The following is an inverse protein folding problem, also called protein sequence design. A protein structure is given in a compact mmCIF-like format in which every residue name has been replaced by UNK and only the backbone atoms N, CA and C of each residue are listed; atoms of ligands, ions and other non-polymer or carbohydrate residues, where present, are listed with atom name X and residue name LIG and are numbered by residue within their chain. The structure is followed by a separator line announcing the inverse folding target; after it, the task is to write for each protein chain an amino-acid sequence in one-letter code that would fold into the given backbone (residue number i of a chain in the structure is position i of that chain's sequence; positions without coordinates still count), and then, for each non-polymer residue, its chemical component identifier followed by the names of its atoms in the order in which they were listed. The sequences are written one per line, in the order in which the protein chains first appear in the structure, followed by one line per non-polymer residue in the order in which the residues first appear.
data_IF_047236527916
#
_entry.id   IF_047236527916
#
_cell.length_a   1.000
_cell.length_b   1.000
_cell.length_c   1.000
_cell.angle_alpha   90.00
_cell.angle_beta   90.00
_cell.angle_gamma   90.00
#
_symmetry.space_group_name_H-M   'P 1'
#
loop_
_entity.id
_entity.type
_entity.pdbx_description
1 polymer ?
#
# COMPACT_ATOMS: atom_id res chain seq x y z
N UNK A 1 15.72 -39.65 -12.60
CA UNK A 1 14.17 -39.81 -13.14
C UNK A 1 13.93 -38.67 -14.61
N UNK A 2 13.80 -39.63 -15.74
CA UNK A 2 13.34 -39.44 -16.71
C UNK A 2 11.73 -38.34 -16.75
N UNK A 3 12.22 -37.16 -17.37
CA UNK A 3 11.41 -35.92 -17.61
C UNK A 3 11.33 -36.23 -19.36
N UNK A 4 9.67 -36.80 -19.70
CA UNK A 4 9.52 -36.84 -21.27
C UNK A 4 9.23 -35.32 -21.74
N UNK A 5 9.41 -34.92 -22.86
CA UNK A 5 9.25 -34.13 -23.48
C UNK A 5 7.42 -34.30 -23.67
N UNK A 6 6.76 -32.99 -22.75
CA UNK A 6 5.38 -32.79 -23.36
C UNK A 6 5.41 -31.65 -24.33
N UNK A 7 4.86 -32.30 -25.92
CA UNK A 7 4.09 -31.69 -26.65
C UNK A 7 3.46 -31.10 -26.33
N UNK A 8 2.40 -29.50 -26.12
CA UNK A 8 1.58 -28.92 -26.33
C UNK A 8 1.08 -28.30 -27.40
N UNK A 9 0.16 -29.05 -27.82
CA UNK A 9 -0.79 -28.65 -28.81
C UNK A 9 -1.16 -26.74 -28.50
N UNK A 10 -0.85 -26.37 -29.41
CA UNK A 10 -1.03 -24.73 -29.51
C UNK A 10 -2.58 -24.63 -29.85
N UNK A 11 -3.33 -24.03 -28.98
CA UNK A 11 -5.14 -23.64 -29.37
C UNK A 11 -4.74 -22.59 -29.60
N UNK A 12 -4.65 -21.90 -30.95
CA UNK A 12 -4.61 -20.73 -31.76
C UNK A 12 -6.12 -20.41 -31.99
N UNK A 13 -6.52 -19.36 -30.70
CA UNK A 13 -7.83 -18.83 -30.98
C UNK A 13 -7.43 -17.21 -32.41
N UNK A 14 -8.13 -17.65 -33.09
CA UNK A 14 -8.09 -16.45 -34.54
C UNK A 14 -9.01 -15.24 -33.89
N UNK A 15 -8.62 -14.42 -33.42
CA UNK A 15 -9.05 -13.05 -32.98
C UNK A 15 -8.64 -12.19 -34.53
N UNK A 16 -9.82 -12.54 -35.40
CA UNK A 16 -9.86 -11.73 -36.56
C UNK A 16 -10.55 -10.42 -36.80
N UNK A 17 -9.43 -9.21 -36.44
CA UNK A 17 -9.89 -7.89 -36.71
C UNK A 17 -9.54 -7.55 -37.78
N UNK A 18 -10.12 -7.10 -38.45
CA UNK A 18 -9.99 -6.41 -39.92
C UNK A 18 -10.14 -5.47 -39.74
N UNK A 19 -9.04 -4.57 -40.33
CA UNK A 19 -9.16 -3.14 -40.94
C UNK A 19 -9.47 -1.88 -39.39
N UNK A 20 -8.38 -1.35 -39.48
CA UNK A 20 -8.01 -0.17 -39.11
C UNK A 20 -6.53 -0.11 -38.72
N UNK A 21 -5.90 0.56 -39.40
CA UNK A 21 -4.20 0.70 -39.18
C UNK A 21 -4.63 1.60 -37.97
N UNK A 22 -4.22 1.25 -36.65
CA UNK A 22 -4.26 2.06 -35.59
C UNK A 22 -2.75 2.57 -35.50
N UNK A 23 -2.74 3.69 -35.57
CA UNK A 23 -1.60 4.76 -35.64
C UNK A 23 -1.78 5.19 -34.34
N UNK A 24 -0.11 4.40 -33.52
CA UNK A 24 0.10 5.04 -31.97
C UNK A 24 0.22 3.76 -31.09
N UNK A 25 0.17 3.58 -29.89
CA UNK A 25 1.08 2.75 -28.20
C UNK A 25 -0.33 2.53 -27.90
N UNK A 26 0.00 1.18 -28.13
CA UNK A 26 -1.01 0.35 -27.09
C UNK A 26 -0.42 -0.46 -26.46
N UNK A 27 -1.19 -0.87 -24.77
CA UNK A 27 -0.88 -0.96 -23.57
C UNK A 27 -1.07 -2.68 -23.36
N UNK A 28 0.13 -3.11 -23.12
CA UNK A 28 0.24 -4.82 -23.01
C UNK A 28 0.08 -4.47 -21.08
N UNK A 29 -0.84 -5.65 -20.34
CA UNK A 29 -0.66 -5.85 -18.90
C UNK A 29 -0.98 -7.38 -18.64
N UNK A 30 -0.27 -7.84 -18.00
CA UNK A 30 -0.27 -9.15 -17.15
C UNK A 30 -0.41 -9.27 -15.86
N UNK A 31 -1.57 -9.15 -15.25
CA UNK A 31 -1.71 -8.78 -13.97
C UNK A 31 -1.00 -9.92 -12.89
N UNK A 32 -0.92 -11.74 -13.44
CA UNK A 32 -0.19 -12.68 -12.37
C UNK A 32 1.49 -12.47 -12.42
N UNK A 33 1.80 -12.06 -13.88
CA UNK A 33 3.43 -12.34 -13.55
C UNK A 33 3.74 -10.25 -13.39
N UNK A 34 2.86 -9.70 -12.94
CA UNK A 34 2.76 -8.30 -12.53
C UNK A 34 3.68 -7.39 -12.98
N UNK A 35 3.59 -7.16 -14.55
CA UNK A 35 4.39 -6.42 -15.65
C UNK A 35 3.23 -5.78 -16.36
N UNK A 36 3.50 -4.74 -17.01
CA UNK A 36 3.30 -3.40 -17.97
C UNK A 36 4.25 -3.40 -18.91
N UNK A 37 3.48 -2.70 -20.05
CA UNK A 37 4.37 -2.21 -21.21
C UNK A 37 3.84 -1.82 -22.39
N UNK A 38 4.44 -0.76 -23.68
CA UNK A 38 3.64 -0.32 -24.39
C UNK A 38 4.11 -0.60 -25.68
N UNK A 39 3.41 -1.32 -26.74
CA UNK A 39 3.75 -1.64 -28.16
C UNK A 39 3.24 -0.77 -29.24
N UNK A 40 3.80 -0.50 -30.59
CA UNK A 40 3.26 -0.04 -31.58
C UNK A 40 1.95 -0.84 -31.78
N UNK A 41 0.51 0.11 -31.85
CA UNK A 41 -0.62 -0.22 -31.86
C UNK A 41 -0.93 -1.54 -33.38
N UNK A 42 -0.11 -1.01 -34.40
CA UNK A 42 -0.13 -1.40 -35.43
C UNK A 42 0.86 -3.42 -35.48
N UNK A 43 1.66 -3.55 -34.34
CA UNK A 43 2.07 -4.93 -34.12
C UNK A 43 1.21 -6.21 -33.79
N UNK A 44 1.42 -7.24 -34.42
CA UNK A 44 0.96 -8.27 -34.47
C UNK A 44 1.25 -8.76 -32.89
N UNK A 45 0.21 -9.04 -31.79
CA UNK A 45 0.77 -9.69 -31.05
C UNK A 45 0.72 -11.13 -30.11
N UNK A 46 1.14 -11.74 -29.60
CA UNK A 46 0.64 -13.35 -29.17
C UNK A 46 1.01 -13.21 -27.71
N UNK A 47 0.19 -14.24 -26.79
CA UNK A 47 0.45 -14.28 -25.42
C UNK A 47 0.23 -15.26 -25.24
N UNK A 48 1.17 -15.67 -23.93
CA UNK A 48 0.24 -17.21 -22.79
C UNK A 48 0.01 -16.74 -21.08
N UNK A 49 -0.49 -16.30 -21.35
CA UNK A 49 -1.18 -15.78 -19.95
C UNK A 49 -0.61 -16.41 -18.72
N UNK A 50 -0.55 -17.95 -18.93
CA UNK A 50 0.02 -18.81 -17.67
C UNK A 50 1.66 -19.04 -17.65
N UNK A 51 2.12 -18.53 -18.38
CA UNK A 51 3.76 -18.37 -18.24
C UNK A 51 4.06 -16.86 -18.17
N UNK A 52 3.27 -15.88 -18.46
CA UNK A 52 3.88 -14.52 -18.40
C UNK A 52 4.58 -13.81 -20.02
N UNK A 53 4.05 -14.90 -20.55
CA UNK A 53 5.21 -14.71 -22.02
C UNK A 53 3.97 -13.87 -22.95
N UNK A 54 4.81 -12.96 -23.61
CA UNK A 54 4.28 -11.99 -24.87
C UNK A 54 5.31 -11.83 -25.65
N UNK A 55 4.82 -11.47 -26.96
CA UNK A 55 5.36 -11.25 -28.14
C UNK A 55 4.52 -10.04 -28.93
N UNK A 56 5.08 -9.12 -29.69
CA UNK A 56 4.31 -7.91 -30.40
C UNK A 56 5.30 -8.21 -31.45
N UNK A 57 5.10 -8.28 -32.91
CA UNK A 57 5.42 -8.13 -34.09
C UNK A 57 5.37 -7.50 -34.94
N UNK A 58 6.06 -6.69 -35.88
CA UNK A 58 5.78 -5.96 -37.30
C UNK A 58 4.85 -7.03 -37.78
N UNK A 59 4.02 -6.46 -38.80
CA UNK A 59 3.58 -6.56 -39.98
C UNK A 59 4.70 -6.54 -41.18
N UNK A 60 5.19 -7.10 -41.73
CA UNK A 60 6.01 -7.02 -42.98
C UNK A 60 5.43 -7.62 -44.56
N UNK A 61 5.58 -7.09 -45.64
CA UNK A 61 5.56 -8.42 -47.00
C UNK A 61 6.39 -9.68 -46.88
N UNK A 62 6.28 -10.66 -47.93
CA UNK A 62 6.68 -11.80 -47.78
C UNK A 62 8.14 -11.46 -47.88
N UNK A 63 9.00 -11.04 -48.02
CA UNK A 63 10.31 -11.03 -48.17
C UNK A 63 11.16 -10.33 -46.94
N UNK A 64 10.64 -10.07 -45.65
CA UNK A 64 11.53 -9.66 -44.67
C UNK A 64 10.95 -9.95 -44.03
N UNK A 65 11.94 -10.40 -42.83
CA UNK A 65 11.47 -11.02 -41.14
C UNK A 65 10.75 -10.08 -40.56
N UNK A 66 9.91 -10.15 -39.52
CA UNK A 66 9.20 -9.59 -38.93
C UNK A 66 10.08 -8.77 -37.50
N UNK A 67 9.93 -7.71 -37.35
CA UNK A 67 10.64 -6.63 -36.19
C UNK A 67 9.92 -7.81 -35.30
N UNK A 68 10.66 -8.12 -33.70
CA UNK A 68 10.32 -8.49 -32.59
C UNK A 68 10.70 -8.12 -31.71
N UNK A 69 10.00 -8.01 -30.49
CA UNK A 69 10.11 -7.88 -29.18
C UNK A 69 9.32 -8.91 -28.23
N UNK A 70 9.68 -9.14 -27.30
CA UNK A 70 9.14 -11.03 -26.61
C UNK A 70 9.80 -10.14 -25.05
N UNK A 71 8.73 -10.50 -24.21
CA UNK A 71 8.76 -10.71 -22.72
C UNK A 71 8.96 -12.31 -22.00
N UNK A 72 9.68 -13.06 -21.76
CA UNK A 72 9.86 -13.81 -20.82
C UNK A 72 10.06 -13.39 -19.64
N UNK A 73 8.93 -14.49 -18.36
CA UNK A 73 9.14 -14.67 -17.38
C UNK A 73 9.66 -16.12 -16.54
N UNK A 74 10.52 -16.27 -15.86
CA UNK A 74 11.62 -17.21 -15.37
C UNK A 74 11.46 -17.08 -13.56
N UNK A 75 11.58 -17.94 -12.94
CA UNK A 75 11.17 -18.29 -11.70
C UNK A 75 13.19 -18.45 -11.31
N UNK A 76 13.49 -17.96 -10.21
CA UNK A 76 14.79 -17.39 -9.77
C UNK A 76 15.30 -18.35 -8.28
N UNK A 77 15.65 -19.76 -8.29
CA UNK A 77 15.82 -20.09 -6.94
C UNK A 77 15.84 -19.14 -5.78
N UNK A 78 16.87 -18.19 -6.19
CA UNK A 78 17.02 -16.83 -5.14
C UNK A 78 17.01 -15.82 -5.55
N UNK A 79 16.95 -14.73 -4.81
CA UNK A 79 16.66 -13.47 -5.07
C UNK A 79 18.13 -12.69 -5.72
N UNK A 80 17.79 -11.85 -6.44
CA UNK A 80 19.55 -11.35 -6.98
C UNK A 80 19.86 -9.96 -5.87
N UNK A 81 20.47 -10.96 -5.48
CA UNK A 81 21.75 -9.36 -4.20
C UNK A 81 22.90 -9.20 -4.74
N UNK A 82 23.64 -9.50 -5.08
CA UNK A 82 24.95 -9.15 -5.89
C UNK A 82 24.83 -9.30 -7.35
N UNK A 83 24.17 -7.72 -8.08
CA UNK A 83 23.58 -7.62 -9.31
C UNK A 83 25.39 -7.85 -10.19
N UNK A 84 26.47 -7.48 -9.72
CA UNK A 84 27.19 -7.34 -10.50
C UNK A 84 27.68 -8.75 -11.28
N UNK A 85 27.48 -10.07 -9.64
CA UNK A 85 27.58 -11.12 -10.14
C UNK A 85 26.73 -12.07 -11.10
N UNK A 86 25.50 -11.07 -11.22
CA UNK A 86 24.46 -11.97 -11.72
C UNK A 86 24.53 -11.30 -13.40
N UNK A 87 25.38 -9.73 -13.61
CA UNK A 87 25.25 -9.32 -14.80
C UNK A 87 26.61 -10.39 -15.51
N UNK A 88 27.81 -10.87 -14.91
CA UNK A 88 28.85 -11.19 -15.05
C UNK A 88 28.28 -12.97 -15.47
N UNK A 89 27.59 -13.25 -14.88
CA UNK A 89 27.04 -14.49 -15.03
C UNK A 89 26.53 -14.68 -16.53
N UNK A 90 25.35 -13.82 -16.34
CA UNK A 90 24.44 -13.68 -17.58
C UNK A 90 25.38 -13.19 -19.05
N UNK A 91 26.54 -12.53 -18.73
CA UNK A 91 26.92 -12.48 -20.17
C UNK A 91 27.48 -13.75 -20.65
N UNK A 92 27.96 -14.43 -20.04
CA UNK A 92 28.74 -16.10 -19.88
C UNK A 92 27.49 -17.26 -20.52
N UNK A 93 26.24 -16.59 -19.72
CA UNK A 93 24.98 -17.90 -20.10
C UNK A 93 24.08 -17.32 -21.47
N UNK A 94 24.25 -15.83 -22.11
CA UNK A 94 23.71 -15.64 -23.10
C UNK A 94 24.34 -16.49 -24.30
N UNK A 95 25.37 -17.08 -25.13
CA UNK A 95 25.58 -18.25 -25.55
C UNK A 95 24.74 -19.36 -25.54
N UNK A 96 25.01 -19.73 -24.08
CA UNK A 96 24.15 -21.09 -24.08
C UNK A 96 22.25 -21.20 -24.41
N UNK A 97 21.90 -19.80 -24.31
CA UNK A 97 20.83 -19.54 -24.22
C UNK A 97 20.15 -19.52 -25.74
N UNK A 98 21.00 -18.57 -26.25
CA UNK A 98 21.04 -18.47 -27.78
C UNK A 98 21.54 -19.81 -28.72
N UNK A 99 22.14 -20.70 -28.30
CA UNK A 99 22.47 -22.35 -28.15
C UNK A 99 21.01 -23.11 -28.14
N UNK A 100 20.30 -22.76 -26.99
CA UNK A 100 19.01 -23.62 -26.85
C UNK A 100 18.19 -22.91 -27.97
N UNK A 101 17.81 -21.85 -27.98
CA UNK A 101 16.77 -21.12 -29.07
C UNK A 101 17.13 -21.75 -30.53
N UNK A 102 18.52 -21.91 -30.91
CA UNK A 102 18.76 -21.94 -31.87
C UNK A 102 20.53 -22.92 -32.09
N UNK A 103 20.16 -24.81 -31.82
CA UNK A 103 21.10 -25.62 -31.80
C UNK A 103 21.79 -25.49 -32.76
N UNK A 104 21.74 -24.73 -34.01
CA UNK A 104 22.53 -24.40 -35.40
C UNK A 104 23.73 -23.14 -35.46
N UNK A 105 23.91 -22.43 -34.06
CA UNK A 105 24.35 -21.36 -34.02
C UNK A 105 25.87 -21.67 -33.45
N UNK A 106 26.89 -21.05 -34.54
CA UNK A 106 27.91 -21.13 -34.21
C UNK A 106 28.22 -20.00 -33.14
N UNK A 107 28.30 -19.95 -31.95
CA UNK A 107 28.67 -19.22 -30.47
C UNK A 107 29.62 -18.50 -31.38
N UNK A 108 30.88 -18.69 -32.09
CA UNK A 108 31.82 -17.79 -32.30
C UNK A 108 31.30 -16.50 -32.76
N UNK A 109 30.08 -16.64 -33.97
CA UNK A 109 29.38 -15.85 -34.90
C UNK A 109 28.96 -14.79 -34.04
N UNK A 110 28.76 -14.65 -32.59
CA UNK A 110 27.89 -13.88 -31.96
C UNK A 110 29.13 -12.70 -31.89
N UNK A 111 28.43 -11.46 -31.66
CA UNK A 111 29.12 -10.03 -31.34
C UNK A 111 28.42 -9.50 -30.42
N UNK A 112 29.12 -9.33 -28.86
CA UNK A 112 28.24 -8.67 -28.29
C UNK A 112 29.03 -6.78 -28.69
N UNK A 113 28.48 -6.32 -28.74
CA UNK A 113 28.64 -4.80 -28.78
C UNK A 113 29.16 -3.85 -27.52
N UNK A 114 27.71 -4.41 -26.70
CA UNK A 114 27.44 -3.32 -25.25
C UNK A 114 26.98 -4.16 -24.32
N UNK A 115 27.19 -4.45 -22.84
CA UNK A 115 27.18 -5.16 -21.53
C UNK A 115 27.29 -4.03 -20.90
N UNK A 116 25.82 -3.88 -20.19
CA UNK A 116 26.21 -2.37 -19.25
C UNK A 116 24.72 -2.36 -17.90
N UNK A 117 24.91 -2.39 -16.87
CA UNK A 117 23.26 -1.66 -16.42
C UNK A 117 23.00 -0.25 -16.71
N UNK A 118 21.47 -0.91 -16.78
CA UNK A 118 20.47 0.27 -16.97
C UNK A 118 19.49 0.51 -15.54
N UNK A 119 18.79 1.25 -15.86
CA UNK A 119 17.81 1.51 -14.85
C UNK A 119 16.47 1.72 -15.65
N UNK A 120 15.84 0.94 -15.65
CA UNK A 120 14.07 0.81 -15.84
C UNK A 120 13.54 1.06 -14.67
N UNK A 121 13.28 2.86 -14.32
CA UNK A 121 12.37 3.16 -13.35
C UNK A 121 12.95 2.84 -12.12
N UNK A 122 12.45 2.73 -11.25
CA UNK A 122 13.49 1.64 -9.71
C UNK A 122 14.09 0.21 -9.90
N UNK A 123 13.73 0.00 -10.64
CA UNK A 123 14.85 -1.22 -11.16
C UNK A 123 16.00 -1.20 -12.16
N UNK A 124 16.96 -2.02 -11.32
CA UNK A 124 17.98 -2.41 -12.18
C UNK A 124 18.25 -3.27 -12.98
N UNK A 125 18.75 -3.43 -14.03
CA UNK A 125 18.36 -4.12 -15.38
C UNK A 125 19.69 -4.16 -16.37
N UNK A 126 20.05 -5.65 -16.42
CA UNK A 126 20.90 -5.86 -17.27
C UNK A 126 20.80 -5.76 -18.95
N UNK A 127 20.97 -4.65 -19.57
CA UNK A 127 21.23 -4.67 -21.07
C UNK A 127 22.23 -4.91 -21.96
N UNK A 128 21.98 -6.23 -23.05
CA UNK A 128 23.28 -6.73 -23.67
C UNK A 128 22.34 -6.08 -24.71
N UNK A 129 23.08 -5.43 -26.12
CA UNK A 129 23.20 -4.96 -27.61
C UNK A 129 24.11 -6.37 -28.49
N UNK A 130 23.53 -7.10 -29.10
CA UNK A 130 24.67 -8.31 -29.73
C UNK A 130 23.61 -8.44 -31.24
N UNK A 131 24.67 -8.86 -32.23
CA UNK A 131 23.87 -9.69 -33.61
C UNK A 131 24.77 -10.79 -33.30
N UNK A 132 24.15 -11.55 -34.87
CA UNK A 132 24.34 -12.75 -34.79
C UNK A 132 23.44 -13.62 -35.85
N UNK A 133 24.13 -14.47 -36.35
CA UNK A 133 23.48 -15.39 -37.67
C UNK A 133 22.40 -16.12 -37.09
N UNK A 134 21.39 -15.96 -38.43
CA UNK A 134 20.23 -16.48 -38.17
C UNK A 134 20.48 -17.67 -39.13
N UNK A 135 20.33 -17.25 -40.37
CA UNK A 135 20.31 -18.16 -41.35
C UNK A 135 21.00 -17.59 -42.81
N UNK A 136 22.08 -18.83 -43.45
CA UNK A 136 23.00 -18.11 -44.50
C UNK A 136 23.70 -16.99 -44.70
N UNK A 137 23.43 -15.65 -45.28
CA UNK A 137 23.83 -14.53 -45.27
C UNK A 137 22.89 -13.27 -43.98
N UNK A 138 22.14 -13.86 -43.59
CA UNK A 138 21.07 -13.25 -43.00
C UNK A 138 21.64 -12.85 -41.05
N UNK A 139 22.05 -11.81 -40.82
CA UNK A 139 22.31 -11.63 -39.18
C UNK A 139 21.04 -10.85 -38.80
N UNK A 140 20.71 -10.99 -37.57
CA UNK A 140 19.84 -10.50 -36.69
C UNK A 140 20.63 -9.14 -35.86
N UNK A 141 20.36 -8.57 -35.22
CA UNK A 141 20.77 -7.23 -33.90
C UNK A 141 19.56 -7.51 -33.00
N UNK A 142 19.98 -7.87 -32.04
CA UNK A 142 19.32 -7.94 -30.80
C UNK A 142 19.51 -6.89 -29.59
N UNK A 143 18.67 -6.33 -28.89
CA UNK A 143 18.85 -5.98 -27.42
C UNK A 143 18.18 -6.78 -26.24
N UNK A 144 19.03 -7.43 -25.64
CA UNK A 144 18.28 -8.27 -24.35
C UNK A 144 18.24 -7.51 -23.28
N UNK A 145 17.31 -7.12 -22.53
CA UNK A 145 17.25 -7.09 -20.92
C UNK A 145 16.51 -7.60 -19.95
N UNK A 146 17.49 -8.15 -19.21
CA UNK A 146 17.14 -8.87 -17.78
C UNK A 146 16.84 -8.11 -16.53
N UNK A 147 15.58 -8.00 -16.23
CA UNK A 147 14.93 -7.29 -14.88
C UNK A 147 14.79 -8.31 -13.82
N UNK A 148 15.90 -9.04 -13.07
CA UNK A 148 15.83 -9.19 -11.78
C UNK A 148 15.20 -8.78 -10.44
N UNK A 149 13.42 -9.12 -10.36
CA UNK A 149 12.95 -8.70 -9.59
C UNK A 149 12.57 -9.83 -8.56
N UNK A 150 12.65 -10.01 -7.14
CA UNK A 150 12.45 -10.55 -6.24
C UNK A 150 12.72 -12.20 -6.73
N UNK A 151 12.06 -13.38 -6.67
CA UNK A 151 12.57 -14.13 -7.42
C UNK A 151 12.28 -14.72 -9.03
N UNK A 152 11.77 -13.88 -9.44
CA UNK A 152 11.15 -13.44 -10.61
C UNK A 152 12.98 -12.89 -11.56
N UNK A 153 12.76 -13.25 -13.26
CA UNK A 153 13.78 -12.54 -14.04
C UNK A 153 12.87 -12.80 -15.40
N UNK A 154 12.77 -11.44 -15.42
CA UNK A 154 11.85 -10.95 -16.44
C UNK A 154 12.67 -10.41 -17.96
N UNK A 155 12.94 -11.11 -19.11
CA UNK A 155 13.55 -11.49 -19.74
C UNK A 155 12.66 -10.08 -21.27
N UNK A 156 13.62 -9.60 -21.85
CA UNK A 156 12.73 -8.52 -22.66
C UNK A 156 13.79 -8.69 -23.47
N UNK A 157 13.48 -9.03 -24.98
CA UNK A 157 14.27 -8.78 -26.34
C UNK A 157 13.74 -8.68 -27.07
N UNK A 158 14.28 -7.32 -28.04
CA UNK A 158 14.17 -7.10 -28.88
C UNK A 158 15.02 -7.57 -30.35
N UNK A 159 14.17 -7.45 -31.51
CA UNK A 159 15.19 -8.40 -32.58
C UNK A 159 14.59 -7.96 -33.88
N UNK A 160 15.97 -7.43 -34.69
CA UNK A 160 15.48 -7.49 -36.15
C UNK A 160 16.47 -7.32 -37.15
N UNK A 161 16.45 -7.38 -38.54
CA UNK A 161 17.75 -7.60 -38.93
C UNK A 161 18.78 -6.56 -39.27
N UNK A 162 20.35 -6.37 -38.84
CA UNK A 162 21.20 -5.89 -38.26
C UNK A 162 21.36 -4.76 -39.05
N UNK A 163 20.78 -4.92 -40.09
CA UNK A 163 21.42 -3.72 -41.06
C UNK A 163 20.06 -2.62 -41.14
N UNK A 164 19.74 -2.30 -42.71
CA UNK A 164 18.77 -1.10 -42.37
C UNK A 164 17.04 -1.21 -41.23
N UNK A 165 16.40 -2.28 -41.06
CA UNK A 165 15.70 -2.94 -40.42
C UNK A 165 15.79 -2.50 -39.45
N UNK A 166 17.06 -2.69 -38.80
CA UNK A 166 16.71 -2.74 -37.27
C UNK A 166 17.09 -0.70 -37.13
N UNK A 167 17.64 0.03 -37.93
CA UNK A 167 18.05 1.34 -37.66
C UNK A 167 16.43 2.07 -37.54
N UNK A 168 15.45 1.21 -38.44
CA UNK A 168 14.51 1.90 -39.15
C UNK A 168 13.31 1.60 -37.20
N UNK A 169 13.87 0.56 -36.82
CA UNK A 169 12.71 0.24 -35.66
C UNK A 169 13.58 0.19 -34.04
N UNK A 170 14.51 0.97 -34.03
CA UNK A 170 15.57 1.47 -32.83
C UNK A 170 14.94 2.36 -32.20
N UNK A 171 14.30 2.81 -32.41
CA UNK A 171 13.84 3.84 -31.51
C UNK A 171 12.23 3.31 -30.95
N UNK A 172 11.47 2.55 -31.51
CA UNK A 172 10.67 1.74 -31.06
C UNK A 172 11.11 1.00 -30.10
N UNK A 173 11.90 0.39 -30.15
CA UNK A 173 12.26 -0.91 -29.32
C UNK A 173 12.88 -0.02 -28.17
N UNK A 174 13.84 1.06 -28.41
CA UNK A 174 13.79 1.97 -26.63
C UNK A 174 13.15 2.39 -26.10
N UNK A 175 11.59 2.83 -26.80
CA UNK A 175 10.47 3.20 -26.40
C UNK A 175 9.26 2.23 -25.76
N UNK A 176 9.99 0.35 -25.92
CA UNK A 176 9.13 -0.38 -25.51
C UNK A 176 9.78 -0.35 -24.30
N UNK A 177 11.24 -0.99 -24.52
CA UNK A 177 12.10 -1.06 -23.04
C UNK A 177 11.95 -0.10 -22.20
N UNK A 178 11.79 1.06 -22.10
CA UNK A 178 11.95 2.27 -21.34
C UNK A 178 10.39 2.08 -20.58
N UNK A 179 9.34 1.75 -21.64
CA UNK A 179 8.00 1.77 -21.55
C UNK A 179 7.61 0.65 -19.73
N UNK A 180 8.19 -0.49 -19.68
CA UNK A 180 8.54 -1.68 -19.39
C UNK A 180 8.66 -1.48 -17.47
N UNK A 181 7.33 -1.80 -17.23
CA UNK A 181 7.25 -1.56 -15.57
C UNK A 181 6.54 -3.45 -14.74
N UNK A 182 7.69 -3.29 -13.65
CA UNK A 182 6.83 -4.26 -12.60
C UNK A 182 6.30 -3.43 -11.81
N UNK A 183 4.84 -3.95 -11.86
CA UNK A 183 3.27 -3.18 -11.17
C UNK A 183 3.36 -4.25 -10.52
N UNK A 184 3.50 -4.51 -8.71
CA UNK A 184 2.69 -4.92 -7.66
C UNK A 184 1.75 -4.91 -7.89
N UNK A 185 0.25 -5.93 -7.75
CA UNK A 185 -0.86 -6.06 -8.22
C UNK A 185 -1.39 -5.41 -6.87
N UNK A 186 -2.48 -4.24 -7.36
CA UNK A 186 -3.07 -3.94 -6.24
C UNK A 186 -2.60 -2.67 -5.53
N UNK A 187 -1.25 -2.53 -5.88
CA UNK A 187 -0.20 -1.29 -5.61
C UNK A 187 -1.19 -0.21 -5.58
N UNK A 188 -2.12 0.42 -6.84
CA UNK A 188 -2.79 1.23 -6.58
C UNK A 188 -4.20 1.20 -5.68
N UNK A 189 -4.63 -0.06 -5.59
CA UNK A 189 -5.49 -0.07 -4.32
C UNK A 189 -4.75 0.44 -2.75
N UNK A 190 -3.52 0.16 -2.25
CA UNK A 190 -3.04 0.53 -1.19
C UNK A 190 -2.50 1.98 -1.09
N UNK A 191 -2.13 2.65 -2.56
CA UNK A 191 -1.92 3.95 -2.87
C UNK A 191 -3.05 4.44 -2.35
N UNK A 192 -4.50 4.70 -2.81
CA UNK A 192 -5.62 4.90 -2.81
C UNK A 192 -6.14 5.29 -1.33
N UNK A 193 -5.63 3.95 -0.64
CA UNK A 193 -6.24 3.59 1.06
C UNK A 193 -4.64 4.69 1.95
N UNK A 194 -3.88 4.88 0.84
CA UNK A 194 -2.36 5.52 1.54
C UNK A 194 -2.99 7.40 1.59
N UNK A 195 -3.73 7.35 0.34
CA UNK A 195 -3.64 8.83 -0.16
C UNK A 195 -5.46 9.69 0.52
N UNK A 196 -5.94 8.48 1.21
CA UNK A 196 -7.29 8.31 1.82
C UNK A 196 -6.78 9.03 3.08
N UNK A 197 -5.93 8.06 3.99
CA UNK A 197 -5.53 8.49 5.69
C UNK A 197 -4.57 9.22 5.50
N UNK A 198 -3.51 9.45 4.81
CA UNK A 198 -2.34 10.25 4.53
C UNK A 198 -2.56 11.24 3.05
N UNK A 199 -0.90 11.44 2.84
CA UNK A 199 -0.05 11.87 1.54
C UNK A 199 0.72 11.02 1.13
N UNK A 200 0.74 10.75 -0.09
CA UNK A 200 1.82 10.08 -0.82
C UNK A 200 3.09 10.51 -0.96
N UNK A 201 3.26 11.85 -0.57
CA UNK A 201 4.18 12.63 -0.84
C UNK A 201 5.67 12.24 0.53
N UNK A 202 5.01 12.32 2.03
CA UNK A 202 5.28 12.40 2.87
C UNK A 202 4.87 13.51 3.55
N UNK A 203 4.28 13.99 3.22
CA UNK A 203 3.78 15.28 4.27
C UNK A 203 2.86 14.97 5.23
N UNK A 204 2.68 15.98 6.47
CA UNK A 204 1.79 15.57 7.64
C UNK A 204 0.58 15.52 7.02
N UNK A 205 -0.57 14.86 7.05
CA UNK A 205 -2.19 14.68 6.87
C UNK A 205 -2.52 15.25 8.54
N UNK A 206 -3.80 16.07 8.66
CA UNK A 206 -4.48 16.06 10.06
C UNK A 206 -6.37 15.64 9.70
N UNK A 207 -6.46 14.64 10.27
CA UNK A 207 -8.15 13.96 10.15
C UNK A 207 -8.45 14.90 11.70
N UNK A 208 -9.16 15.88 11.87
CA UNK A 208 -10.20 16.24 12.34
C UNK A 208 -11.41 15.71 12.78
N UNK A 209 -12.19 15.34 13.88
CA UNK A 209 -13.46 14.83 14.32
C UNK A 209 -13.85 15.29 15.51
N UNK A 210 -15.40 15.41 15.15
CA UNK A 210 -16.38 15.23 16.51
C UNK A 210 -17.28 14.97 16.72
N UNK A 211 -17.80 14.96 18.47
CA UNK A 211 -18.48 13.76 18.63
C UNK A 211 -19.04 13.75 19.82
N UNK A 212 -19.67 12.63 20.53
CA UNK A 212 -20.45 12.53 21.68
C UNK A 212 -20.24 10.84 22.30
N UNK A 213 -20.44 10.91 23.35
CA UNK A 213 -20.20 9.83 24.24
C UNK A 213 -20.94 9.83 25.25
N UNK A 214 -21.73 8.09 25.26
CA UNK A 214 -22.51 7.48 25.86
C UNK A 214 -22.60 6.73 26.78
N UNK A 215 -23.32 6.64 28.24
CA UNK A 215 -23.40 5.41 28.87
C UNK A 215 -24.63 4.12 27.85
N UNK A 216 -24.16 3.37 28.23
CA UNK A 216 -24.73 2.06 27.42
C UNK A 216 -24.63 0.96 28.50
N UNK A 217 -25.95 1.52 29.72
CA UNK A 217 -25.69 0.18 30.78
C UNK A 217 -27.52 -0.25 30.74
N UNK A 218 -27.24 -1.80 30.77
CA UNK A 218 -28.36 -2.70 30.69
C UNK A 218 -29.36 -2.22 31.28
N UNK A 219 -30.78 -2.42 31.13
CA UNK A 219 -32.10 -1.90 31.63
C UNK A 219 -31.92 0.10 32.29
N UNK A 220 -31.07 0.37 32.09
CA UNK A 220 -31.22 1.81 32.05
C UNK A 220 -30.97 2.99 31.05
N UNK A 221 -31.57 4.22 30.73
CA UNK A 221 -31.84 4.99 30.12
C UNK A 221 -30.68 5.50 29.78
N UNK A 222 -30.07 5.90 28.49
CA UNK A 222 -28.75 6.52 28.35
C UNK A 222 -28.69 8.17 28.70
N UNK A 223 -27.74 7.86 28.64
CA UNK A 223 -27.01 9.15 30.08
C UNK A 223 -25.85 9.73 28.72
N UNK A 224 -25.70 11.43 28.92
CA UNK A 224 -24.95 11.80 27.88
C UNK A 224 -23.56 12.19 29.08
N UNK A 225 -22.33 11.87 28.60
CA UNK A 225 -21.27 11.82 29.58
C UNK A 225 -20.45 12.74 28.78
N UNK A 226 -20.09 13.04 27.42
CA UNK A 226 -19.05 14.13 26.97
C UNK A 226 -19.44 14.26 25.77
N UNK A 227 -19.22 15.44 25.53
CA UNK A 227 -18.73 15.70 24.21
C UNK A 227 -17.52 15.41 23.60
N UNK A 228 -16.59 14.69 22.60
CA UNK A 228 -15.70 14.48 22.17
C UNK A 228 -15.21 15.18 21.47
N UNK A 229 -14.08 15.79 21.01
CA UNK A 229 -13.22 16.31 19.68
C UNK A 229 -11.84 15.64 19.90
N UNK A 230 -11.57 15.51 18.38
CA UNK A 230 -9.79 15.21 18.25
C UNK A 230 -9.63 15.17 17.37
N UNK A 231 -8.15 14.57 16.83
CA UNK A 231 -7.75 14.23 15.67
C UNK A 231 -6.24 13.65 15.38
N UNK A 232 -6.46 13.19 14.39
CA UNK A 232 -5.23 12.14 14.10
C UNK A 232 -4.37 13.08 13.28
N UNK A 233 -2.93 12.91 14.11
CA UNK A 233 -2.05 13.32 12.64
C UNK A 233 -0.77 12.53 12.24
N UNK A 234 -0.82 12.08 11.14
CA UNK A 234 -0.17 11.03 10.20
C UNK A 234 0.78 11.57 9.49
N UNK A 235 1.86 11.08 8.75
CA UNK A 235 2.61 10.53 8.29
C UNK A 235 2.94 9.25 7.38
N UNK A 236 2.99 9.29 6.33
CA UNK A 236 3.06 8.15 5.21
C UNK A 236 4.53 7.52 4.78
N UNK A 237 5.31 6.75 5.24
CA UNK A 237 6.63 6.57 4.81
C UNK A 237 6.56 4.93 4.11
N UNK A 238 7.40 5.17 2.91
CA UNK A 238 6.83 4.39 1.93
C UNK A 238 8.31 3.27 2.21
N UNK A 239 7.85 1.79 1.90
CA UNK A 239 8.76 0.65 2.32
C UNK A 239 8.49 -0.26 1.14
N UNK A 240 9.62 -0.97 1.16
CA UNK A 240 9.19 -1.87 -0.41
C UNK A 240 8.33 -2.49 -0.25
N UNK A 241 7.88 -3.02 0.63
CA UNK A 241 6.50 -4.24 0.97
C UNK A 241 5.51 -3.43 1.63
N UNK A 242 5.36 -1.80 1.18
CA UNK A 242 4.03 -0.95 1.47
C UNK A 242 4.46 0.46 1.71
N UNK A 243 3.82 0.49 3.20
CA UNK A 243 3.96 1.57 4.05
C UNK A 243 4.32 1.75 5.11
N UNK A 244 5.08 2.46 6.32
CA UNK A 244 4.57 2.62 7.32
C UNK A 244 3.39 4.22 7.69
N UNK A 245 2.11 4.26 8.18
CA UNK A 245 1.77 5.36 8.81
C UNK A 245 2.09 5.54 10.31
N UNK A 246 2.96 6.70 10.35
CA UNK A 246 3.50 7.10 11.50
C UNK A 246 2.29 8.11 12.23
N UNK A 247 2.08 8.05 13.49
CA UNK A 247 0.84 9.06 13.88
C UNK A 247 0.72 8.99 15.16
N UNK A 248 0.17 9.93 15.62
CA UNK A 248 -0.55 10.68 16.98
C UNK A 248 -1.83 10.88 17.30
N UNK A 249 -2.65 10.56 17.94
CA UNK A 249 -3.82 10.67 18.17
C UNK A 249 -4.11 11.39 19.24
N UNK A 250 -5.10 12.73 19.50
CA UNK A 250 -5.10 13.84 20.36
C UNK A 250 -7.13 13.33 20.62
N UNK A 251 -7.80 13.29 21.65
CA UNK A 251 -9.25 13.41 21.97
C UNK A 251 -9.35 13.84 23.54
N UNK A 252 -9.97 15.10 23.03
CA UNK A 252 -10.27 15.95 24.24
C UNK A 252 -11.85 15.61 24.90
N UNK A 253 -11.96 15.31 25.77
CA UNK A 253 -13.13 15.57 26.28
C UNK A 253 -13.91 16.92 27.11
N UNK A 254 -14.81 17.12 26.19
CA UNK A 254 -15.55 18.70 26.75
C UNK A 254 -16.96 18.36 27.27
N UNK A 255 -17.23 19.49 28.37
CA UNK A 255 -18.45 19.60 28.77
C UNK A 255 -19.30 19.71 27.55
N UNK A 256 -20.53 19.01 27.52
CA UNK A 256 -22.02 18.95 27.06
C UNK A 256 -22.52 19.66 26.59
N UNK A 257 -22.82 20.60 27.60
CA UNK A 257 -23.82 22.13 26.87
C UNK A 257 -22.71 23.01 27.22
N UNK A 258 -21.55 23.46 27.31
CA UNK A 258 -20.43 24.62 27.59
C UNK A 258 -19.45 24.41 26.28
N UNK A 259 -19.34 23.40 25.46
CA UNK A 259 -17.89 22.95 25.15
C UNK A 259 -16.89 23.70 26.09
N UNK A 260 -16.75 23.31 27.00
CA UNK A 260 -15.58 23.78 27.87
C UNK A 260 -14.48 22.29 28.05
N UNK A 261 -13.24 22.21 27.70
CA UNK A 261 -12.69 21.20 28.21
C UNK A 261 -12.52 20.79 29.10
N UNK A 262 -12.69 19.66 29.89
CA UNK A 262 -13.16 19.03 31.27
C UNK A 262 -11.30 19.29 31.73
N UNK A 263 -11.07 19.52 32.65
CA UNK A 263 -10.58 18.99 33.60
C UNK A 263 -10.59 17.92 34.94
N UNK A 264 -12.17 18.59 34.99
CA UNK A 264 -13.33 17.27 35.94
C UNK A 264 -14.13 17.07 35.96
N UNK A 265 -14.97 16.42 35.54
CA UNK A 265 -15.91 15.66 35.52
C UNK A 265 -16.91 15.21 36.59
N UNK A 266 -18.32 15.62 36.78
CA UNK A 266 -19.15 15.02 37.66
C UNK A 266 -19.46 14.49 36.86
N UNK A 267 -19.14 12.94 36.88
CA UNK A 267 -19.95 11.59 36.60
C UNK A 267 -21.23 11.72 36.98
N UNK A 268 -22.34 11.23 35.86
CA UNK A 268 -23.70 11.63 36.22
C UNK A 268 -24.20 10.01 36.44
N UNK A 269 -23.58 8.64 36.59
CA UNK A 269 -24.20 7.56 37.45
C UNK A 269 -23.37 7.06 38.35
N UNK A 270 -22.15 8.03 38.67
CA UNK A 270 -21.60 7.86 39.85
C UNK A 270 -21.68 8.72 41.15
N UNK A 271 -22.50 9.86 40.83
CA UNK A 271 -22.18 11.71 41.36
C UNK A 271 -20.83 12.04 41.79
N UNK A 272 -20.03 11.22 41.33
CA UNK A 272 -18.67 11.27 41.72
C UNK A 272 -17.95 12.23 41.03
N UNK A 273 -17.18 13.58 41.28
CA UNK A 273 -16.04 14.25 40.64
C UNK A 273 -15.22 13.77 40.47
N UNK A 274 -14.66 13.23 39.09
CA UNK A 274 -13.46 12.64 39.08
C UNK A 274 -12.66 13.38 37.89
N UNK A 275 -10.90 13.69 38.25
CA UNK A 275 -9.91 14.16 37.15
C UNK A 275 -10.15 13.42 35.58
N UNK A 276 -10.80 14.44 34.41
CA UNK A 276 -10.45 13.55 33.29
C UNK A 276 -9.11 13.36 32.33
N UNK A 277 -9.20 12.30 32.17
CA UNK A 277 -7.59 11.98 31.42
C UNK A 277 -7.84 11.97 29.87
N UNK A 278 -7.69 12.90 29.08
CA UNK A 278 -7.73 13.45 28.04
C UNK A 278 -6.85 11.78 27.34
N UNK A 279 -6.99 11.91 25.65
CA UNK A 279 -6.25 10.67 24.96
C UNK A 279 -5.04 11.76 24.76
N UNK A 280 -4.08 11.14 24.32
CA UNK A 280 -2.59 11.64 24.13
C UNK A 280 -1.66 10.29 23.47
N UNK A 281 -2.12 10.07 22.52
CA UNK A 281 -1.74 8.78 22.27
C UNK A 281 -0.69 8.70 21.19
N UNK A 282 0.97 8.62 21.32
CA UNK A 282 2.20 8.42 21.03
C UNK A 282 2.82 7.22 21.18
N UNK A 283 3.24 6.53 20.36
CA UNK A 283 2.62 6.47 18.89
C UNK A 283 1.36 5.81 18.73
N UNK A 284 0.54 6.27 17.49
CA UNK A 284 -0.72 5.67 17.18
C UNK A 284 -0.41 5.28 15.41
N UNK A 285 1.00 3.99 15.75
CA UNK A 285 1.14 3.79 14.04
C UNK A 285 -0.03 2.98 13.48
N UNK A 286 0.32 2.88 12.33
CA UNK A 286 0.18 1.58 11.32
C UNK A 286 0.96 1.06 10.63
N UNK A 287 1.21 -0.06 10.75
CA UNK A 287 1.91 -1.03 10.14
C UNK A 287 1.95 -1.66 8.46
N UNK A 288 1.78 -0.85 7.83
CA UNK A 288 1.17 -1.58 6.30
C UNK A 288 1.70 -2.17 5.48
N UNK A 289 3.04 -2.77 5.83
CA UNK A 289 3.68 -3.67 5.01
C UNK A 289 3.03 -5.44 5.03
N UNK A 290 3.00 -5.77 4.03
CA UNK A 290 2.31 -6.91 3.32
C UNK A 290 3.49 -7.78 2.77
N UNK A 291 3.55 -8.95 3.20
CA UNK A 291 3.90 -10.24 2.57
C UNK A 291 3.81 -10.43 0.98
N UNK A 292 4.03 -10.85 0.28
CA UNK A 292 3.48 -10.73 -1.16
C UNK A 292 2.19 -11.85 -1.75
N UNK A 293 2.16 -12.56 -0.41
CA UNK A 293 1.10 -13.41 0.05
C UNK A 293 -0.65 -12.90 0.48
N UNK A 294 -0.06 -12.09 1.13
CA UNK A 294 -1.32 -10.57 1.75
C UNK A 294 -1.58 -9.82 1.19
N UNK A 295 -0.62 -9.20 0.09
CA UNK A 295 -0.88 -8.03 -0.99
C UNK A 295 -1.40 -8.46 -1.88
N UNK A 296 -2.03 -9.83 -2.41
CA UNK A 296 -2.76 -10.36 -3.37
C UNK A 296 -3.83 -10.51 -2.75
N UNK A 297 -4.08 -10.40 -1.41
CA UNK A 297 -5.57 -10.02 -0.27
C UNK A 297 -5.72 -8.81 0.26
N UNK A 298 -5.01 -7.52 -0.34
CA UNK A 298 -5.29 -6.44 0.50
C UNK A 298 -6.56 -6.23 0.63
N UNK A 299 -7.36 -6.71 0.20
CA UNK A 299 -8.98 -5.96 -0.06
C UNK A 299 -9.60 -6.66 1.02
N UNK A 300 -9.12 -8.23 1.42
CA UNK A 300 -9.44 -8.52 2.86
C UNK A 300 -9.04 -7.80 4.51
N UNK A 301 -7.93 -7.41 3.95
CA UNK A 301 -6.91 -6.91 5.01
C UNK A 301 -8.02 -5.48 5.18
N UNK A 302 -7.93 -4.36 4.07
CA UNK A 302 -7.98 -3.42 4.08
C UNK A 302 -9.62 -3.13 3.03
N UNK A 303 -10.56 -3.47 4.10
CA UNK A 303 -11.82 -3.75 2.90
C UNK A 303 -12.90 -2.53 2.61
N UNK A 304 -13.26 -2.39 1.57
CA UNK A 304 -13.91 -1.33 0.94
C UNK A 304 -15.42 -1.66 0.40
N UNK A 305 -16.26 -0.93 -0.44
CA UNK A 305 -17.32 -0.84 -0.56
C UNK A 305 -17.33 0.23 -1.46
N UNK A 306 -18.08 0.15 -3.01
CA UNK A 306 -18.56 1.42 -3.21
C UNK A 306 -19.96 1.60 -3.26
N UNK A 307 -20.21 2.69 -2.59
CA UNK A 307 -21.42 3.16 -2.09
C UNK A 307 -22.27 4.86 -2.69
N UNK A 308 -22.31 4.60 -3.92
CA UNK A 308 -22.91 5.67 -4.57
C UNK A 308 -21.98 6.07 -5.27
N UNK A 309 -21.83 7.09 -5.63
CA UNK A 309 -20.73 7.86 -5.57
C UNK A 309 -19.21 7.45 -5.08
N UNK A 310 -19.38 7.10 -3.95
CA UNK A 310 -18.35 6.89 -3.14
C UNK A 310 -17.65 5.62 -2.57
N UNK A 311 -16.35 6.35 -2.76
CA UNK A 311 -15.14 5.03 -2.32
C UNK A 311 -15.24 5.05 -0.61
N UNK A 312 -15.79 4.18 -0.27
CA UNK A 312 -15.67 3.62 1.13
C UNK A 312 -15.10 2.92 1.56
N UNK A 313 -13.61 3.10 2.37
CA UNK A 313 -13.28 2.07 3.30
C UNK A 313 -13.92 1.79 4.51
N UNK A 314 -13.68 1.24 5.21
CA UNK A 314 -14.40 0.57 6.48
C UNK A 314 -13.27 -0.61 7.02
N UNK A 315 -13.92 -0.51 8.61
CA UNK A 315 -12.67 -1.39 9.85
C UNK A 315 -13.95 -1.31 10.39
N UNK A 316 -13.87 -2.72 11.00
CA UNK A 316 -14.79 -3.82 11.85
C UNK A 316 -14.45 -4.30 12.85
N UNK A 317 -13.41 -4.04 13.99
CA UNK A 317 -12.62 -4.55 14.61
C UNK A 317 -13.62 -4.73 15.77
N UNK A 318 -13.03 -6.39 16.49
CA UNK A 318 -13.32 -6.44 17.41
C UNK A 318 -12.37 -7.22 18.64
N UNK A 319 -11.05 -5.95 18.96
CA UNK A 319 -10.46 -6.53 19.89
C UNK A 319 -10.57 -7.12 20.84
N UNK A 320 -9.92 -8.41 21.32
CA UNK A 320 -10.27 -9.49 22.75
C UNK A 320 -8.60 -9.60 23.12
N UNK A 321 -8.80 -9.01 23.99
CA UNK A 321 -6.84 -9.60 24.61
C UNK A 321 -6.72 -9.17 25.70
N UNK A 322 -5.98 -9.58 26.78
CA UNK A 322 -5.22 -9.04 28.23
C UNK A 322 -5.40 -7.67 28.37
N UNK A 323 -6.39 -7.41 29.54
CA UNK A 323 -6.52 -5.76 29.53
C UNK A 323 -5.40 -5.22 30.29
N UNK A 324 -4.55 -4.28 29.79
CA UNK A 324 -3.35 -3.77 30.65
C UNK A 324 -3.39 -3.13 32.02
N UNK A 325 -4.82 -2.82 32.73
CA UNK A 325 -5.18 -2.71 33.67
C UNK A 325 -5.97 -4.25 34.16
N UNK A 326 -5.37 -5.10 35.18
CA UNK A 326 -5.58 -6.05 36.03
C UNK A 326 -6.71 -5.56 37.14
N UNK A 327 -7.73 -6.55 37.22
CA UNK A 327 -8.95 -6.23 38.17
C UNK A 327 -8.64 -6.20 39.44
N UNK A 328 -7.27 -7.30 39.98
CA UNK A 328 -7.23 -7.34 41.05
C UNK A 328 -6.31 -6.35 41.61
N UNK A 329 -5.50 -5.65 40.67
CA UNK A 329 -4.80 -4.35 41.05
C UNK A 329 -5.67 -2.53 40.48
N UNK A 330 -6.59 -3.04 39.63
CA UNK A 330 -7.24 -1.99 39.33
C UNK A 330 -8.91 -2.14 39.25
N UNK A 331 -9.66 -2.16 40.49
CA UNK A 331 -10.54 -2.88 40.91
C UNK A 331 -11.94 -1.51 40.23
N UNK A 332 -11.54 -0.61 40.54
CA UNK A 332 -11.90 1.15 40.13
C UNK A 332 -12.34 1.13 39.01
N UNK A 333 -10.90 0.78 37.95
CA UNK A 333 -10.69 1.68 36.78
C UNK A 333 -10.98 0.24 35.72
N UNK A 334 -11.26 -1.32 35.86
CA UNK A 334 -11.04 -1.59 35.23
C UNK A 334 -12.37 -2.98 35.72
N UNK A 335 -13.28 -3.01 34.06
CA UNK A 335 -14.43 -4.12 34.10
C UNK A 335 -13.75 -5.39 33.82
N UNK A 336 -13.33 -6.00 33.71
CA UNK A 336 -12.23 -7.34 33.03
C UNK A 336 -11.10 -7.11 33.02
N UNK A 337 -10.36 -8.38 32.92
CA UNK A 337 -8.69 -8.74 33.18
C UNK A 337 -8.92 -8.84 31.51
N UNK A 338 -9.85 -8.83 30.70
CA UNK A 338 -10.00 -9.01 29.21
C UNK A 338 -10.18 -7.53 28.69
N UNK A 339 -9.57 -6.86 27.77
CA UNK A 339 -10.29 -5.57 26.91
C UNK A 339 -10.94 -6.60 25.95
N UNK A 340 -12.04 -5.89 25.79
CA UNK A 340 -13.02 -6.14 24.75
C UNK A 340 -13.57 -4.69 24.66
N UNK A 341 -13.74 -4.18 23.01
CA UNK A 341 -14.48 -3.87 22.38
C UNK A 341 -15.11 -3.93 21.26
N UNK A 342 -15.61 -2.91 20.42
CA UNK A 342 -15.69 -2.63 19.17
C UNK A 342 -15.48 -1.54 18.74
N UNK A 343 -14.77 -1.24 17.57
CA UNK A 343 -14.04 -0.39 16.67
C UNK A 343 -14.67 -0.17 15.11
N UNK A 344 -15.76 0.72 14.79
CA UNK A 344 -16.28 0.32 13.58
C UNK A 344 -15.91 1.92 12.93
N UNK A 345 -15.23 2.20 11.98
CA UNK A 345 -14.79 3.33 11.34
C UNK A 345 -14.68 3.72 9.74
N UNK A 346 -15.10 4.30 9.20
CA UNK A 346 -15.10 4.27 7.89
C UNK A 346 -14.42 5.42 7.38
N UNK A 347 -13.48 5.55 6.29
CA UNK A 347 -13.19 6.89 5.51
C UNK A 347 -13.73 6.89 4.05
N UNK A 348 -14.74 8.04 3.40
CA UNK A 348 -15.77 8.09 2.72
C UNK A 348 -14.78 9.11 1.91
N UNK A 349 -14.42 8.77 0.57
CA UNK A 349 -13.76 9.68 -0.48
C UNK A 349 -14.73 9.48 -1.82
N UNK A 350 -14.58 10.78 -3.17
CA UNK A 350 -15.14 10.69 -4.19
C UNK A 350 -14.49 9.41 -4.78
N UNK A 351 -15.17 9.13 -5.86
CA UNK A 351 -13.99 8.14 -6.94
C UNK A 351 -13.62 8.79 -7.72
N UNK A 352 -13.93 9.67 -8.26
CA UNK A 352 -13.15 10.96 -9.38
C UNK A 352 -11.93 10.71 -8.74
N UNK A 353 -11.66 11.21 -7.18
CA UNK A 353 -10.44 12.26 -6.58
C UNK A 353 -9.33 10.66 -6.86
N UNK A 354 -9.89 9.95 -6.31
CA UNK A 354 -8.87 8.30 -6.30
C UNK A 354 -8.64 8.24 -8.06
N UNK A 355 -9.30 8.66 -8.93
CA UNK A 355 -8.91 8.16 -10.24
C UNK A 355 -8.06 9.70 -10.92
N UNK A 356 -7.83 10.55 -10.36
CA UNK A 356 -6.85 11.70 -10.61
C UNK A 356 -5.51 11.47 -10.11
N UNK A 357 -4.62 11.09 -10.81
CA UNK A 357 -3.54 10.99 -10.62
C UNK A 357 -2.69 11.84 -10.32
N UNK A 358 -2.50 12.96 -10.16
CA UNK A 358 -2.01 14.30 -9.52
C UNK A 358 -2.35 14.61 -8.29
N UNK A 359 -3.21 13.96 -7.62
CA UNK A 359 -3.60 14.05 -6.33
C UNK A 359 -2.56 13.32 -5.42
N UNK A 360 -1.92 13.90 -4.21
CA UNK A 360 -1.26 12.62 -3.40
C UNK A 360 -1.52 12.54 -2.17
N UNK A 361 -2.88 13.13 -2.23
CA UNK A 361 -3.82 13.25 -1.16
C UNK A 361 -5.25 13.75 -0.92
N UNK A 362 -6.17 12.92 -0.97
CA UNK A 362 -7.55 13.10 -1.68
C UNK A 362 -8.37 13.78 0.05
N UNK A 363 -9.58 14.27 -0.35
CA UNK A 363 -10.29 14.49 0.20
C UNK A 363 -11.08 13.76 0.95
N UNK A 364 -11.17 13.69 2.11
CA UNK A 364 -11.70 12.46 2.89
C UNK A 364 -12.93 12.67 3.67
N UNK A 365 -13.50 12.42 4.31
CA UNK A 365 -15.00 12.31 5.13
C UNK A 365 -14.02 11.14 6.13
N UNK A 366 -14.53 11.27 7.53
CA UNK A 366 -14.15 10.10 8.52
C UNK A 366 -15.59 10.30 9.49
N UNK A 367 -15.47 8.63 9.43
CA UNK A 367 -16.91 8.42 10.99
C UNK A 367 -16.17 7.31 11.36
N UNK A 368 -17.02 7.40 12.83
CA UNK A 368 -16.81 6.04 13.63
C UNK A 368 -17.69 5.65 14.84
N UNK A 369 -17.73 4.45 15.23
CA UNK A 369 -18.19 4.23 16.47
C UNK A 369 -17.29 3.65 17.49
N UNK A 370 -17.42 3.60 18.60
CA UNK A 370 -16.62 2.75 19.58
C UNK A 370 -17.30 2.22 20.89
N UNK A 371 -17.60 0.92 21.07
CA UNK A 371 -17.83 0.79 22.11
C UNK A 371 -17.28 0.27 22.72
N UNK A 372 -16.62 1.06 23.79
CA UNK A 372 -15.54 0.44 25.24
C UNK A 372 -15.80 0.05 26.24
N UNK A 373 -15.64 -1.02 26.83
CA UNK A 373 -15.18 -0.95 28.49
C UNK A 373 -15.09 0.71 29.32
N UNK A 374 -15.62 0.71 30.19
CA UNK A 374 -15.68 2.38 31.01
C UNK A 374 -13.71 2.69 31.08
N UNK A 375 -13.81 4.04 30.47
CA UNK A 375 -12.70 4.83 30.50
C UNK A 375 -12.01 4.83 31.69
N UNK A 376 -10.28 4.12 32.09
CA UNK A 376 -10.50 4.32 33.44
C UNK A 376 -10.51 5.19 34.20
N UNK A 377 -10.67 6.28 33.85
CA UNK A 377 -10.74 7.72 35.00
C UNK A 377 -12.32 7.57 35.21
N UNK A 378 -13.09 7.13 34.46
CA UNK A 378 -14.59 7.08 34.91
C UNK A 378 -14.89 6.25 36.36
N UNK A 379 -13.92 5.68 36.86
CA UNK A 379 -14.06 5.09 38.16
C UNK A 379 -15.69 4.11 38.19
N UNK A 380 -15.49 3.44 37.01
CA UNK A 380 -16.99 2.56 37.16
C UNK A 380 -16.60 0.84 36.88
N UNK A 381 -15.20 0.57 36.97
CA UNK A 381 -15.05 -1.00 36.83
C UNK A 381 -15.76 -1.59 37.22
N UNK A 382 -16.43 -1.39 38.46
CA UNK A 382 -17.36 -2.37 39.04
C UNK A 382 -19.12 -1.78 38.78
N UNK A 383 -18.98 -1.70 37.59
CA UNK A 383 -20.31 -1.04 37.01
C UNK A 383 -20.60 -2.11 35.36
N UNK A 384 -21.64 -2.70 35.30
CA UNK A 384 -21.88 -3.08 34.26
C UNK A 384 -22.07 -2.29 32.65
N UNK A 385 -22.64 -2.30 31.65
CA UNK A 385 -22.28 -1.42 30.49
C UNK A 385 -20.95 -1.18 29.68
N UNK A 386 -21.46 0.21 29.09
CA UNK A 386 -20.33 0.47 27.98
C UNK A 386 -20.01 1.68 27.79
N UNK A 387 -19.10 2.18 27.56
CA UNK A 387 -19.02 3.42 26.93
C UNK A 387 -19.27 3.10 25.29
N UNK A 388 -20.13 4.21 24.90
CA UNK A 388 -20.34 4.34 22.93
C UNK A 388 -19.92 5.63 22.84
N UNK A 389 -19.06 6.11 22.12
CA UNK A 389 -18.15 7.06 21.70
C UNK A 389 -18.95 7.27 19.56
N UNK A 390 -19.23 7.96 19.78
CA UNK A 390 -19.57 8.60 17.85
C UNK A 390 -19.05 9.53 17.41
N UNK A 391 -18.53 9.70 16.34
CA UNK A 391 -17.79 10.47 16.04
C UNK A 391 -17.82 10.76 14.08
N UNK A 392 -18.04 12.14 13.96
CA UNK A 392 -17.44 12.23 12.22
C UNK A 392 -16.81 13.63 12.14
N UNK A 393 -16.40 13.94 10.98
CA UNK A 393 -15.15 14.48 11.07
C UNK A 393 -14.45 14.57 9.25
N UNK A 394 -13.54 14.82 8.84
CA UNK A 394 -12.64 15.27 7.21
C UNK A 394 -11.26 15.22 7.87
N UNK A 395 -10.89 15.29 6.78
CA UNK A 395 -9.15 15.37 6.14
C UNK A 395 -9.03 17.10 6.00
N UNK A 396 -8.26 18.01 6.94
CA UNK A 396 -7.77 19.07 6.62
C UNK A 396 -6.81 19.24 5.70
N UNK A 397 -7.10 20.31 4.62
CA UNK A 397 -6.41 20.75 4.01
C UNK A 397 -4.84 21.59 4.26
N UNK A 398 -5.02 22.29 4.96
CA UNK A 398 -4.37 22.79 5.70
C UNK A 398 -3.66 22.02 6.89
N UNK A 399 -3.60 21.27 7.22
CA UNK A 399 -3.23 20.18 8.29
C UNK A 399 -3.51 20.89 9.74
N UNK A 400 -2.57 20.53 10.60
CA UNK A 400 -2.74 20.98 12.00
C UNK A 400 -3.01 22.80 12.04
N UNK A 401 -3.01 23.51 10.95
CA UNK A 401 -3.07 25.00 11.26
C UNK A 401 -4.12 25.17 10.89
N UNK A 402 -5.38 24.39 9.70
CA UNK A 402 -6.78 24.48 10.11
C UNK A 402 -7.74 23.82 11.22
N UNK A 403 -7.08 23.18 12.49
CA UNK A 403 -7.78 22.95 13.75
C UNK A 403 -8.09 24.21 14.33
N UNK A 404 -9.27 23.69 15.07
CA UNK A 404 -10.01 25.08 15.75
C UNK A 404 -9.38 25.86 16.52
N UNK A 405 -9.32 27.09 16.71
CA UNK A 405 -7.99 27.73 17.59
C UNK A 405 -7.98 27.03 19.29
N UNK A 406 -9.04 27.28 19.79
CA UNK A 406 -9.22 26.68 21.05
C UNK A 406 -8.31 25.34 21.29
N UNK A 407 -8.45 24.40 20.14
CA UNK A 407 -7.93 22.91 20.18
C UNK A 407 -6.41 22.99 20.19
N UNK A 408 -6.30 23.77 19.39
CA UNK A 408 -4.51 24.56 18.92
C UNK A 408 -3.84 24.91 19.94
N UNK A 409 -4.54 25.48 20.67
CA UNK A 409 -3.94 26.61 21.76
C UNK A 409 -3.93 25.65 23.06
N UNK A 410 -4.82 24.58 23.21
CA UNK A 410 -5.21 23.87 24.33
C UNK A 410 -3.56 22.48 24.42
N UNK A 411 -3.24 21.83 23.05
CA UNK A 411 -2.06 21.01 22.58
C UNK A 411 -0.95 21.89 22.69
N UNK A 412 -1.16 23.27 22.34
CA UNK A 412 0.33 23.72 21.83
C UNK A 412 1.01 24.29 23.89
N UNK A 413 -0.29 24.17 24.50
CA UNK A 413 -0.10 24.48 26.22
C UNK A 413 0.43 23.37 26.67
N UNK A 414 -0.01 22.18 26.26
CA UNK A 414 -0.18 20.99 27.19
C UNK A 414 0.74 19.77 26.70
N UNK A 415 0.88 19.51 25.59
CA UNK A 415 1.44 18.55 25.11
C UNK A 415 1.79 19.23 23.05
N UNK A 416 2.81 20.19 23.21
CA UNK A 416 3.04 20.34 21.98
C UNK A 416 3.44 20.02 21.07
N UNK A 417 3.78 18.77 21.13
CA UNK A 417 4.90 17.06 20.36
C UNK A 417 3.40 16.61 19.81
N UNK A 418 2.30 17.11 20.01
CA UNK A 418 1.27 16.45 19.40
C UNK A 418 0.60 17.51 18.10
N UNK A 419 1.54 18.48 17.96
CA UNK A 419 1.34 19.62 16.79
C UNK A 419 1.68 18.88 15.16
N UNK A 420 2.98 17.66 15.68
CA UNK A 420 3.44 16.69 14.26
C UNK A 420 3.29 15.50 14.51
N UNK A 421 3.45 14.75 13.58
CA UNK A 421 3.34 13.49 13.09
C UNK A 421 4.83 13.04 13.96
N UNK A 422 5.11 12.20 13.90
CA UNK A 422 6.43 10.95 14.21
C UNK A 422 7.37 11.19 13.37
N UNK A 423 8.34 11.30 13.38
CA UNK A 423 9.43 10.93 12.37
C UNK A 423 10.17 9.88 12.18
N UNK A 424 9.98 8.64 13.22
CA UNK A 424 10.52 7.23 13.60
C UNK A 424 9.21 6.46 13.92
N UNK A 425 9.15 4.80 13.03
CA UNK A 425 8.42 4.18 13.77
C UNK A 425 8.76 3.66 15.20
N UNK A 426 8.03 3.83 16.29
CA UNK A 426 7.64 2.92 17.10
C UNK A 426 6.63 2.07 17.97
N UNK A 427 6.99 1.21 18.60
CA UNK A 427 5.82 0.18 18.58
C UNK A 427 6.36 -0.37 20.82
N UNK A 428 5.18 -0.80 21.22
CA UNK A 428 3.60 -1.02 21.20
C UNK A 428 3.33 0.41 21.04
N UNK A 429 1.65 0.66 20.13
CA UNK A 429 0.68 1.65 20.04
C UNK A 429 0.47 2.13 21.36
N UNK A 430 0.08 3.11 21.90
CA UNK A 430 -0.25 3.60 23.64
C UNK A 430 -2.21 4.18 23.26
N UNK A 431 -2.56 3.62 24.53
CA UNK A 431 -4.19 3.76 24.37
C UNK A 431 -4.26 4.22 25.87
N UNK A 432 -5.57 5.19 25.88
CA UNK A 432 -6.06 5.47 27.38
C UNK A 432 -5.52 4.46 28.29
N UNK A 433 -5.49 2.87 28.19
CA UNK A 433 -5.38 2.37 29.27
C UNK A 433 -4.15 2.35 29.80
N UNK A 434 -3.14 2.35 28.60
CA UNK A 434 -1.89 1.88 28.76
C UNK A 434 -0.98 3.18 29.72
N UNK A 435 -2.06 4.63 28.95
CA UNK A 435 -1.47 5.69 29.36
C UNK A 435 -1.92 6.10 31.00
N UNK A 436 -3.08 5.73 31.30
CA UNK A 436 -3.64 5.90 32.45
C UNK A 436 -2.81 4.62 33.33
N UNK A 437 -2.12 3.75 32.79
CA UNK A 437 -1.39 2.81 33.93
C UNK A 437 -0.12 3.45 33.98
N UNK A 438 0.89 4.09 33.16
CA UNK A 438 2.11 4.84 33.74
C UNK A 438 1.72 5.81 34.61
N UNK A 439 0.41 6.52 34.37
CA UNK A 439 0.26 7.30 35.12
C UNK A 439 -0.18 7.15 36.86
N UNK A 440 -0.55 5.99 37.01
CA UNK A 440 -0.95 5.20 37.85
C UNK A 440 0.10 4.89 38.73
N UNK A 441 1.06 4.17 38.09
CA UNK A 441 2.33 3.86 38.56
C UNK A 441 3.68 4.64 38.95
N UNK A 442 3.36 6.36 37.98
CA UNK A 442 3.79 7.21 38.60
C UNK A 442 3.52 8.06 39.54
N UNK A 443 2.01 7.41 40.52
CA UNK A 443 1.47 8.37 41.22
C UNK A 443 0.66 9.44 41.02
N UNK A 444 0.44 9.95 39.62
CA UNK A 444 0.01 11.21 39.55
C UNK A 444 -1.78 10.66 39.54
N UNK A 445 -2.25 9.30 39.49
CA UNK A 445 -3.61 9.08 39.81
C UNK A 445 -3.69 8.55 41.07
N UNK A 446 -4.24 9.49 42.23
CA UNK A 446 -4.87 8.89 43.35
C UNK A 446 -5.80 7.86 43.21
N UNK A 447 -5.07 6.89 44.52
CA UNK A 447 -5.78 5.39 44.64
C UNK A 447 -6.95 6.03 45.95
N UNK A 448 -8.09 6.00 45.24
CA UNK A 448 -9.27 6.13 45.96
C UNK A 448 -9.05 5.09 46.74
N UNK A 449 -9.17 5.19 48.45
CA UNK A 449 -8.97 3.98 49.43
C UNK A 449 -10.27 3.91 49.37
N UNK A 450 -11.15 2.95 49.70
CA UNK A 450 -12.18 2.34 49.67
C UNK A 450 -13.36 3.51 50.62
#
# INVERSE_FOLDING_TARGET
MRFQAIFCLLLLAPALFCGAEATGWATHENPKFTYKLKYPADWQVKQLAESGWFEASSQMDKASLPNTFRVEVVPLDEEVLDFTAFMDRDDDDLLSDLKKENPSLDSKAVRISSSQEISLGTHRAHRIDFSYPLYGALNLRAIRVHVPYQKMLYTLTCSAEETWYFEQVEADFEAIITSFKIQRPNQDYLDNYIRTRADLSGEECVIHWQGKAYSYIPGERRKDLFDVEGYNIVRAVPDERGYLLLGKEVMLFLHSQSGEILSTWQNPVSGRNVPVLHVFNDPANMDLRFTDEYFQLLHLVLPSSLVGDQFVWHNDLFPYYPNALPRQEYPLFSQSDTYQAADLSQYLVKQSDLEDPLLKSVPALYTFTRIYPWLPFMRMGERPGNIIITGRGCKLEGGFEDLPQYLKDYVLTNAPEFARAPDAYSQPNATIWTNFKKMAESGLIEPEQP
#
